data_IF_962944932410
#
_entry.id   IF_962944932410
#
_cell.length_a   1.000
_cell.length_b   1.000
_cell.length_c   1.000
_cell.angle_alpha   90.00
_cell.angle_beta   90.00
_cell.angle_gamma   90.00
#
_symmetry.space_group_name_H-M   'P 1'
#
loop_
_entity.id
_entity.type
_entity.pdbx_description
1 polymer ?
#
# COMPACT_ATOMS: atom_id res chain seq x y z
N UNK A 1 12.59 -13.07 4.52
CA UNK A 1 13.02 -11.84 3.66
C UNK A 1 14.22 -12.43 2.34
N UNK A 2 15.01 -13.22 2.82
CA UNK A 2 16.38 -13.89 1.99
C UNK A 2 15.38 -14.54 1.15
N UNK A 3 14.01 -15.47 1.76
CA UNK A 3 13.87 -16.21 0.42
C UNK A 3 13.27 -15.70 -0.74
N UNK A 4 12.08 -14.64 -0.26
CA UNK A 4 11.41 -13.57 -1.43
C UNK A 4 12.24 -12.96 -2.20
N UNK A 5 13.47 -12.29 -1.49
CA UNK A 5 14.76 -11.59 -2.67
C UNK A 5 15.05 -13.20 -3.45
N UNK A 6 15.69 -14.21 -3.00
CA UNK A 6 15.67 -14.95 -3.99
C UNK A 6 15.12 -15.45 -5.00
N UNK A 7 13.83 -15.93 -4.17
CA UNK A 7 12.20 -15.12 -5.43
C UNK A 7 12.49 -14.39 -6.61
N UNK A 8 12.66 -13.30 -6.33
CA UNK A 8 12.53 -12.47 -7.19
C UNK A 8 13.90 -12.37 -8.15
N UNK A 9 15.27 -12.83 -7.61
CA UNK A 9 16.28 -12.83 -8.36
C UNK A 9 16.00 -14.18 -9.49
N UNK A 10 15.15 -14.92 -9.47
CA UNK A 10 15.07 -15.74 -10.14
C UNK A 10 14.73 -15.90 -12.04
N UNK A 11 13.81 -14.34 -11.92
CA UNK A 11 13.46 -13.45 -13.05
C UNK A 11 14.70 -13.34 -14.25
N UNK A 12 15.82 -13.55 -13.45
CA UNK A 12 16.92 -13.31 -14.65
C UNK A 12 17.41 -15.05 -15.02
N UNK A 13 16.93 -15.97 -14.61
CA UNK A 13 17.46 -17.34 -14.79
C UNK A 13 16.87 -17.72 -15.62
N UNK A 14 16.97 -18.93 -16.56
CA UNK A 14 16.65 -19.55 -17.76
C UNK A 14 15.51 -19.80 -16.92
N UNK A 15 14.40 -20.41 -18.17
CA UNK A 15 12.99 -20.84 -17.58
C UNK A 15 13.33 -22.25 -16.85
N UNK A 16 14.33 -23.47 -17.32
CA UNK A 16 14.29 -24.61 -16.15
C UNK A 16 14.71 -24.32 -15.04
N UNK A 17 15.80 -23.69 -14.90
CA UNK A 17 15.89 -23.32 -13.68
C UNK A 17 15.29 -22.65 -12.74
N UNK A 18 14.37 -21.59 -13.19
CA UNK A 18 13.78 -20.75 -12.49
C UNK A 18 12.73 -21.65 -12.10
N UNK A 19 11.88 -22.61 -13.04
CA UNK A 19 11.32 -23.76 -12.73
C UNK A 19 11.64 -24.65 -11.32
N UNK A 20 12.50 -25.37 -11.92
CA UNK A 20 13.15 -25.94 -10.37
C UNK A 20 13.27 -25.45 -9.63
N UNK A 21 14.09 -24.18 -9.17
CA UNK A 21 14.11 -23.34 -8.09
C UNK A 21 12.41 -22.67 -7.55
N UNK A 22 11.85 -22.70 -8.29
CA UNK A 22 10.58 -21.95 -7.27
C UNK A 22 9.62 -23.56 -7.23
N UNK A 23 10.10 -24.78 -7.55
CA UNK A 23 9.74 -25.51 -6.93
C UNK A 23 10.15 -26.02 -5.71
N UNK A 24 11.21 -26.06 -5.91
CA UNK A 24 11.87 -26.21 -4.05
C UNK A 24 12.09 -24.90 -2.93
N UNK A 25 12.02 -23.67 -3.31
CA UNK A 25 11.42 -22.35 -2.74
C UNK A 25 10.02 -22.19 -2.54
N UNK A 26 9.33 -22.80 -3.66
CA UNK A 26 8.11 -22.82 -3.29
C UNK A 26 7.17 -23.69 -2.60
N UNK A 27 7.58 -24.83 -1.85
CA UNK A 27 7.26 -25.40 -1.06
C UNK A 27 7.32 -24.53 0.42
N UNK A 28 8.38 -24.25 0.78
CA UNK A 28 8.70 -23.23 1.81
C UNK A 28 7.80 -22.16 2.10
N UNK A 29 7.80 -21.49 0.80
CA UNK A 29 7.09 -20.43 1.03
C UNK A 29 5.48 -20.30 1.39
N UNK A 30 5.01 -21.44 0.54
CA UNK A 30 3.71 -21.89 0.58
C UNK A 30 3.08 -21.89 1.73
N UNK A 31 4.31 -23.24 3.12
CA UNK A 31 3.80 -23.59 4.17
C UNK A 31 3.90 -22.23 4.63
N UNK A 32 4.16 -21.31 4.61
CA UNK A 32 4.43 -20.04 5.20
C UNK A 32 3.34 -18.81 4.71
N UNK A 33 2.69 -18.97 3.65
CA UNK A 33 1.88 -17.96 2.78
C UNK A 33 1.01 -17.72 3.85
N UNK A 34 0.22 -18.62 4.54
CA UNK A 34 -0.84 -18.83 5.79
C UNK A 34 -0.74 -17.86 6.50
N UNK A 35 0.78 -18.01 6.93
CA UNK A 35 0.66 -17.95 8.42
C UNK A 35 0.92 -16.08 8.80
N UNK A 36 -0.19 -16.00 9.76
CA UNK A 36 -0.25 -14.66 10.30
C UNK A 36 1.21 -14.14 11.43
N UNK A 37 1.19 -12.93 11.06
CA UNK A 37 2.37 -11.87 11.59
C UNK A 37 2.12 -12.65 13.74
N UNK A 38 0.99 -12.71 14.02
CA UNK A 38 0.13 -12.85 15.47
C UNK A 38 0.34 -14.43 15.69
N UNK A 39 0.45 -15.18 14.87
CA UNK A 39 0.46 -16.18 14.71
C UNK A 39 2.32 -16.90 15.14
N UNK A 40 3.02 -16.11 14.27
CA UNK A 40 4.21 -16.36 14.32
C UNK A 40 4.99 -15.68 15.49
N UNK A 41 4.34 -14.51 16.03
CA UNK A 41 4.77 -14.26 17.18
C UNK A 41 4.21 -14.58 18.79
N UNK A 42 3.57 -16.05 18.15
CA UNK A 42 2.74 -16.52 19.50
C UNK A 42 3.72 -16.93 21.11
N UNK A 43 4.55 -17.54 20.29
CA UNK A 43 5.48 -18.28 21.06
C UNK A 43 6.73 -17.21 22.02
N UNK A 44 6.05 -15.69 21.51
CA UNK A 44 7.28 -14.80 22.28
C UNK A 44 6.46 -14.37 23.51
N UNK A 45 6.84 -14.61 24.81
CA UNK A 45 6.54 -14.77 26.13
C UNK A 45 6.51 -13.47 26.46
N UNK A 46 7.66 -12.36 26.41
CA UNK A 46 7.60 -11.10 26.52
C UNK A 46 6.42 -10.00 25.73
N UNK A 47 5.45 -9.93 26.48
CA UNK A 47 4.51 -8.84 25.48
C UNK A 47 5.36 -7.67 25.09
N UNK A 48 6.26 -6.77 25.81
CA UNK A 48 6.83 -5.93 25.11
C UNK A 48 7.33 -6.44 23.44
N UNK A 49 8.19 -6.97 23.92
CA UNK A 49 8.91 -7.67 22.88
C UNK A 49 8.14 -7.89 21.11
N UNK A 50 7.20 -8.70 21.47
CA UNK A 50 5.86 -8.81 21.07
C UNK A 50 5.23 -7.44 20.30
N UNK A 51 5.07 -6.58 21.19
CA UNK A 51 4.28 -5.04 20.63
C UNK A 51 5.22 -4.98 19.72
N UNK A 52 6.33 -4.59 20.04
CA UNK A 52 7.56 -3.63 18.85
C UNK A 52 7.54 -4.67 17.75
N UNK A 53 7.24 -5.91 17.66
CA UNK A 53 7.74 -6.81 16.66
C UNK A 53 6.48 -6.79 15.62
N UNK A 54 5.54 -6.32 16.24
CA UNK A 54 3.98 -5.93 15.52
C UNK A 54 3.12 -4.83 14.94
N UNK A 55 4.79 -3.81 16.15
CA UNK A 55 3.79 -2.36 15.88
C UNK A 55 3.99 -2.07 14.22
N UNK A 56 4.34 -2.34 13.49
CA UNK A 56 4.73 -1.84 11.86
C UNK A 56 3.44 -2.56 11.20
N UNK A 57 2.49 -2.64 12.00
CA UNK A 57 1.12 -3.01 10.98
C UNK A 57 0.88 -2.24 10.42
N UNK A 58 0.79 -0.50 10.61
CA UNK A 58 0.81 0.97 10.53
C UNK A 58 1.26 1.02 8.81
N UNK A 59 2.67 0.03 8.66
CA UNK A 59 2.84 0.75 7.27
C UNK A 59 2.70 -0.07 5.97
N UNK A 60 1.31 -1.15 6.40
CA UNK A 60 1.07 -1.59 5.38
C UNK A 60 -0.42 -1.95 5.71
N UNK A 61 -1.23 -1.14 6.77
CA UNK A 61 -2.23 -0.84 6.86
C UNK A 61 -3.18 -2.50 7.14
N UNK A 62 -2.27 -3.43 8.14
CA UNK A 62 -3.15 -4.71 8.62
C UNK A 62 -2.60 -5.04 9.68
N UNK A 63 -3.69 -5.22 10.74
CA UNK A 63 -3.31 -5.84 12.43
C UNK A 63 -2.61 -6.93 12.23
N UNK A 64 -1.85 -7.37 13.22
CA UNK A 64 -0.93 -8.50 13.27
C UNK A 64 -1.89 -9.74 12.94
N UNK A 65 -3.27 -9.77 13.43
CA UNK A 65 -3.80 -11.06 13.66
C UNK A 65 -4.33 -11.41 11.83
N UNK A 66 -4.40 -10.09 10.98
CA UNK A 66 -4.26 -10.25 9.55
C UNK A 66 -3.05 -9.87 8.67
N UNK A 67 -2.26 -9.74 8.94
CA UNK A 67 -1.08 -9.39 8.25
C UNK A 67 0.01 -10.88 7.96
N UNK A 68 0.01 -11.49 6.65
CA UNK A 68 0.61 -12.23 6.42
C UNK A 68 1.85 -12.05 6.74
N UNK A 69 2.63 -13.15 7.59
CA UNK A 69 4.09 -12.71 8.23
C UNK A 69 4.70 -12.58 6.86
N UNK A 70 4.68 -12.72 5.60
CA UNK A 70 5.54 -13.05 4.47
C UNK A 70 5.98 -11.26 4.02
N UNK A 71 4.66 -10.38 4.11
CA UNK A 71 4.44 -9.35 4.22
C UNK A 71 5.37 -8.41 4.97
N UNK A 72 4.83 -8.85 6.65
CA UNK A 72 5.39 -8.26 6.62
C UNK A 72 6.77 -8.36 6.97
N UNK A 73 7.34 -9.48 7.12
CA UNK A 73 9.37 -9.98 6.48
C UNK A 73 9.65 -9.13 5.31
N UNK A 74 8.87 -8.52 4.14
CA UNK A 74 9.24 -8.27 3.23
C UNK A 74 9.73 -7.09 3.38
N UNK A 75 8.66 -5.88 4.43
CA UNK A 75 8.65 -4.81 4.09
C UNK A 75 9.76 -4.33 5.53
N UNK A 76 10.15 -5.22 6.43
CA UNK A 76 11.04 -5.27 7.74
C UNK A 76 12.73 -5.48 7.25
N UNK A 77 12.30 -6.35 6.15
CA UNK A 77 13.59 -6.34 5.37
C UNK A 77 14.14 -5.31 4.14
N UNK A 78 12.87 -4.40 3.73
CA UNK A 78 13.37 -4.09 2.91
C UNK A 78 14.07 -2.23 3.52
N UNK A 79 13.59 -2.16 5.07
CA UNK A 79 13.97 -1.05 5.48
C UNK A 79 15.41 -1.46 6.57
N UNK A 80 15.89 -2.64 6.89
CA UNK A 80 17.10 -3.62 6.90
C UNK A 80 18.25 -3.05 6.21
N UNK A 81 17.77 -3.25 4.63
CA UNK A 81 19.12 -3.29 3.37
C UNK A 81 18.50 -1.92 2.68
N UNK A 82 17.41 -1.03 2.47
CA UNK A 82 17.67 0.35 2.09
C UNK A 82 17.71 1.56 3.00
N UNK A 83 17.35 1.03 3.80
CA UNK A 83 16.77 2.29 5.23
C UNK A 83 15.25 2.72 4.73
N UNK A 84 15.08 3.91 4.72
CA UNK A 84 13.93 4.91 4.26
C UNK A 84 14.57 5.72 3.64
N UNK A 85 13.78 6.88 2.77
CA UNK A 85 13.94 7.89 2.33
C UNK A 85 13.22 9.12 2.47
N UNK A 86 13.38 10.12 2.64
CA UNK A 86 12.33 11.31 2.54
C UNK A 86 12.65 11.96 0.75
N UNK A 87 12.38 12.04 -0.01
CA UNK A 87 12.40 13.22 -1.45
C UNK A 87 12.88 14.62 -1.04
N UNK A 88 13.81 15.21 -1.33
CA UNK A 88 14.36 16.42 -0.97
C UNK A 88 13.30 17.67 -2.11
N UNK A 89 12.89 18.40 -0.96
CA UNK A 89 11.69 18.74 -1.65
C UNK A 89 9.96 18.40 -1.99
N UNK A 90 10.38 17.46 -0.58
CA UNK A 90 9.09 16.61 -0.45
C UNK A 90 8.13 15.59 -1.89
N UNK A 91 7.48 14.75 -1.31
CA UNK A 91 6.98 13.85 -2.17
C UNK A 91 5.93 14.42 -3.44
N UNK A 92 5.87 15.58 -3.56
CA UNK A 92 5.60 15.86 -4.79
C UNK A 92 6.20 16.61 -6.23
N UNK A 93 7.85 16.31 -5.93
CA UNK A 93 8.61 16.33 -6.59
C UNK A 93 8.47 14.92 -7.20
N UNK A 94 8.16 13.75 -6.76
CA UNK A 94 8.05 12.84 -7.59
C UNK A 94 7.38 12.89 -8.49
N UNK A 95 5.56 13.71 -8.18
CA UNK A 95 4.74 13.95 -8.92
C UNK A 95 5.43 14.77 -10.61
N UNK A 96 5.57 15.86 -10.29
CA UNK A 96 6.33 16.89 -11.24
C UNK A 96 7.42 16.08 -11.70
N UNK A 97 8.71 15.52 -11.45
CA UNK A 97 9.38 14.89 -12.83
C UNK A 97 8.76 13.97 -13.38
N UNK A 98 7.52 13.13 -12.84
CA UNK A 98 7.23 12.04 -13.87
C UNK A 98 5.80 12.97 -15.02
N UNK A 99 5.62 14.00 -14.53
CA UNK A 99 4.31 14.79 -15.31
C UNK A 99 5.12 15.46 -16.36
N UNK A 100 6.70 15.85 -15.77
CA UNK A 100 7.78 16.52 -17.06
C UNK A 100 7.99 15.39 -18.17
N UNK A 101 8.50 14.30 -17.42
CA UNK A 101 8.47 13.00 -18.73
C UNK A 101 7.03 12.78 -19.70
N UNK A 102 6.26 12.74 -18.95
CA UNK A 102 5.17 13.00 -19.98
C UNK A 102 4.92 13.81 -20.69
N UNK A 103 5.10 15.21 -20.63
CA UNK A 103 5.05 16.29 -21.39
C UNK A 103 6.00 16.09 -22.79
N UNK A 104 6.89 15.87 -22.12
CA UNK A 104 8.45 15.69 -23.08
C UNK A 104 7.79 14.71 -23.95
N UNK A 105 6.88 13.49 -23.91
CA UNK A 105 7.06 12.83 -24.61
C UNK A 105 5.97 12.75 -25.70
N UNK A 106 4.81 13.95 -25.65
CA UNK A 106 3.99 14.32 -26.35
C UNK A 106 2.49 14.58 -25.37
N UNK A 107 2.87 13.61 -24.38
CA UNK A 107 1.74 13.83 -23.65
C UNK A 107 0.80 14.86 -22.51
N UNK A 108 -0.36 14.89 -22.56
CA UNK A 108 -1.11 15.69 -21.93
C UNK A 108 -1.29 15.30 -20.44
N UNK A 109 -1.48 16.28 -19.70
CA UNK A 109 -1.75 16.22 -18.05
C UNK A 109 -3.01 17.26 -18.01
N UNK A 110 -4.05 16.62 -17.71
CA UNK A 110 -5.04 17.46 -17.15
C UNK A 110 -6.00 17.31 -15.46
N UNK A 111 -5.73 18.34 -15.10
CA UNK A 111 -6.67 18.29 -13.26
C UNK A 111 -7.73 18.82 -13.33
N UNK A 112 -8.48 18.33 -12.72
CA UNK A 112 -10.22 18.82 -12.42
C UNK A 112 -10.62 17.98 -13.69
N UNK A 113 -10.43 17.16 -14.40
CA UNK A 113 -10.97 16.36 -15.20
C UNK A 113 -11.67 15.03 -14.87
N UNK A 114 -12.72 15.32 -13.60
CA UNK A 114 -13.36 13.86 -13.33
C UNK A 114 -14.04 13.08 -14.45
N UNK A 115 -13.20 11.73 -14.32
CA UNK A 115 -13.95 10.73 -15.33
C UNK A 115 -15.17 10.50 -14.49
N UNK A 116 -16.30 10.04 -15.30
CA UNK A 116 -17.60 9.52 -14.35
C UNK A 116 -17.52 8.44 -14.94
N UNK A 117 -17.12 8.04 -15.97
CA UNK A 117 -17.82 6.48 -16.91
C UNK A 117 -16.23 5.60 -17.73
N UNK A 118 -16.23 5.16 -17.94
CA UNK A 118 -15.36 4.10 -18.78
C UNK A 118 -16.17 4.21 -19.90
N UNK A 119 -16.10 4.02 -21.49
CA UNK A 119 -16.29 3.76 -22.45
C UNK A 119 -16.05 2.16 -22.54
N UNK A 120 -17.12 1.39 -22.81
CA UNK A 120 -16.67 0.13 -23.72
C UNK A 120 -17.38 -0.17 -24.57
N UNK A 121 -17.16 -0.70 -25.86
CA UNK A 121 -17.86 -1.01 -27.58
C UNK A 121 -17.00 -2.66 -27.19
N UNK A 122 -18.31 -3.52 -27.76
CA UNK A 122 -17.34 -4.87 -28.33
C UNK A 122 -16.75 -5.47 -26.94
N UNK A 123 -16.76 -5.29 -25.57
CA UNK A 123 -16.23 -5.78 -24.72
C UNK A 123 -14.73 -4.99 -24.33
N UNK A 124 -14.29 -4.12 -24.99
CA UNK A 124 -13.09 -3.29 -24.95
C UNK A 124 -12.92 -1.79 -24.20
N UNK A 125 -12.05 -1.60 -23.66
CA UNK A 125 -12.17 0.12 -22.35
C UNK A 125 -11.83 0.78 -24.21
N UNK A 126 -12.59 1.65 -24.54
CA UNK A 126 -12.46 2.57 -25.80
C UNK A 126 -11.90 3.87 -25.62
N UNK A 127 -11.79 4.64 -24.19
CA UNK A 127 -11.87 6.11 -23.42
C UNK A 127 -12.74 6.10 -22.31
N UNK A 128 -12.97 7.64 -22.42
CA UNK A 128 -13.50 7.69 -20.65
C UNK A 128 -14.32 8.61 -21.20
N UNK A 129 -15.92 8.80 -20.35
CA UNK A 129 -16.10 10.30 -19.76
C UNK A 129 -16.42 11.11 -19.38
N UNK A 130 -16.02 12.19 -19.09
CA UNK A 130 -15.57 13.24 -17.98
C UNK A 130 -17.17 13.87 -18.06
N UNK A 131 -16.88 14.63 -16.31
CA UNK A 131 -18.14 15.05 -16.35
C UNK A 131 -18.35 16.33 -16.55
N UNK A 132 -19.74 16.44 -17.26
CA UNK A 132 -19.88 17.51 -18.05
C UNK A 132 -19.46 16.94 -19.53
N UNK A 133 -19.99 15.62 -19.96
CA UNK A 133 -19.97 14.75 -20.92
C UNK A 133 -19.14 14.81 -22.28
N UNK A 134 -18.24 15.41 -22.00
CA UNK A 134 -16.83 15.45 -22.91
C UNK A 134 -16.26 13.97 -23.13
N UNK A 135 -16.21 13.08 -24.01
CA UNK A 135 -15.84 11.74 -24.06
C UNK A 135 -14.17 12.16 -24.57
N UNK A 136 -13.20 11.09 -23.94
CA UNK A 136 -11.64 10.93 -24.51
C UNK A 136 -11.82 9.43 -25.03
N UNK A 137 -11.38 9.37 -26.17
CA UNK A 137 -11.11 7.58 -26.89
C UNK A 137 -9.57 7.73 -27.01
N UNK A 138 -9.10 6.64 -26.66
CA UNK A 138 -8.26 5.81 -26.50
C UNK A 138 -8.00 4.21 -26.66
N UNK A 139 -6.75 4.16 -27.62
CA UNK A 139 -6.77 2.37 -27.35
C UNK A 139 -6.71 1.59 -26.26
N UNK A 140 -6.26 2.56 -25.55
CA UNK A 140 -6.10 1.86 -23.99
C UNK A 140 -6.22 2.57 -22.63
N UNK A 141 -7.18 1.80 -22.14
CA UNK A 141 -7.51 3.15 -20.73
C UNK A 141 -6.61 2.13 -19.15
N UNK A 142 -5.91 2.90 -19.02
CA UNK A 142 -5.24 2.89 -17.39
C UNK A 142 -5.96 3.32 -15.88
N UNK A 143 -6.69 2.66 -15.25
CA UNK A 143 -7.09 2.98 -14.06
C UNK A 143 -6.49 3.07 -12.83
N UNK A 144 -6.21 4.23 -12.31
CA UNK A 144 -5.63 4.52 -11.26
C UNK A 144 -6.56 4.37 -9.67
N UNK A 145 -8.01 5.24 -10.23
CA UNK A 145 -8.80 5.35 -9.09
C UNK A 145 -8.81 4.57 -7.85
N UNK A 146 -8.57 3.44 -7.64
CA UNK A 146 -8.42 2.03 -7.25
C UNK A 146 -9.66 0.78 -7.74
N UNK A 147 -9.73 -0.52 -7.55
CA UNK A 147 -10.47 -1.22 -7.78
C UNK A 147 -12.06 -0.97 -7.98
N UNK A 148 -12.96 -0.63 -6.62
CA UNK A 148 -13.87 -0.38 -6.69
C UNK A 148 -14.68 1.19 -7.39
N UNK A 149 -13.93 2.03 -7.24
CA UNK A 149 -14.25 2.98 -8.37
C UNK A 149 -13.82 2.68 -9.87
N UNK A 150 -13.21 2.02 -10.25
CA UNK A 150 -13.01 1.60 -11.19
C UNK A 150 -14.11 0.64 -12.22
N UNK A 151 -14.81 -0.29 -10.98
CA UNK A 151 -16.12 -0.85 -11.40
C UNK A 151 -17.43 0.03 -11.52
N UNK A 152 -17.60 1.09 -10.38
CA UNK A 152 -18.13 1.55 -10.22
C UNK A 152 -18.18 3.05 -11.96
N UNK A 153 -17.64 2.71 -12.30
CA UNK A 153 -17.11 3.65 -13.52
C UNK A 153 -17.62 2.82 -15.16
N UNK A 154 -17.36 1.61 -14.74
CA UNK A 154 -17.62 0.06 -16.17
C UNK A 154 -19.09 0.32 -15.90
N UNK A 155 -19.25 0.59 -16.97
CA UNK A 155 -20.95 0.16 -17.47
C UNK A 155 -21.30 -1.31 -17.09
N UNK A 156 -22.46 -1.59 -16.45
CA UNK A 156 -23.23 -3.32 -16.01
C UNK A 156 -23.30 -4.24 -17.00
N UNK A 157 -22.20 -5.32 -16.13
CA UNK A 157 -21.98 -6.56 -17.02
C UNK A 157 -21.21 -6.21 -17.98
N UNK A 158 -20.15 -4.96 -17.86
CA UNK A 158 -18.92 -5.15 -19.24
C UNK A 158 -18.15 -6.37 -18.61
N UNK A 159 -17.78 -6.23 -17.04
CA UNK A 159 -16.95 -7.76 -16.40
C UNK A 159 -17.67 -8.32 -15.19
N UNK A 160 -18.32 -8.96 -15.66
CA UNK A 160 -19.50 -9.27 -14.77
C UNK A 160 -18.94 -10.10 -13.58
N UNK A 161 -18.19 -11.11 -13.70
CA UNK A 161 -16.77 -11.76 -12.81
C UNK A 161 -16.07 -10.74 -11.50
N UNK A 162 -15.44 -10.17 -12.51
CA UNK A 162 -14.81 -9.01 -11.65
C UNK A 162 -15.20 -8.15 -11.15
N UNK A 163 -16.49 -7.58 -11.62
CA UNK A 163 -17.60 -6.74 -10.69
C UNK A 163 -18.27 -7.43 -9.47
N UNK A 164 -18.38 -8.66 -9.78
CA UNK A 164 -19.19 -9.51 -8.37
C UNK A 164 -17.71 -9.50 -7.32
N UNK A 165 -16.54 -10.06 -8.13
CA UNK A 165 -15.61 -10.23 -7.48
C UNK A 165 -14.85 -9.12 -6.39
N UNK A 166 -14.83 -7.86 -6.62
CA UNK A 166 -14.53 -6.87 -6.16
C UNK A 166 -15.74 -6.29 -5.22
N UNK A 167 -16.86 -6.33 -5.00
CA UNK A 167 -17.99 -6.31 -4.67
C UNK A 167 -17.68 -6.73 -3.02
N UNK A 168 -16.98 -8.14 -3.14
CA UNK A 168 -16.85 -9.00 -1.67
C UNK A 168 -15.53 -8.48 -0.87
N UNK A 169 -14.90 -7.68 -1.45
CA UNK A 169 -13.84 -7.19 -0.61
C UNK A 169 -14.02 -5.97 0.16
N UNK A 170 -13.34 -6.33 1.59
CA UNK A 170 -13.91 -5.03 2.22
C UNK A 170 -12.74 -4.10 2.12
N UNK A 171 -12.79 -2.90 2.54
CA UNK A 171 -12.26 -1.43 2.24
C UNK A 171 -10.93 -1.75 3.05
N UNK A 172 -9.96 -1.05 2.50
CA UNK A 172 -8.64 -1.10 3.21
C UNK A 172 -8.72 0.37 4.33
N UNK A 173 -7.95 -0.28 5.10
CA UNK A 173 -7.43 1.24 6.05
C UNK A 173 -7.74 2.39 5.16
N UNK A 174 -8.12 3.35 6.19
CA UNK A 174 -8.32 4.73 5.99
C UNK A 174 -7.21 5.16 6.68
N UNK A 175 -6.35 6.56 6.21
CA UNK A 175 -5.88 7.26 7.30
C UNK A 175 -6.03 8.74 7.50
N UNK A 176 -6.32 9.41 8.40
CA UNK A 176 -6.62 10.51 8.60
C UNK A 176 -5.59 11.45 8.75
N UNK A 177 -5.13 12.64 7.87
CA UNK A 177 -3.77 12.99 7.62
C UNK A 177 -4.04 14.17 8.59
N UNK A 178 -3.26 14.83 8.99
CA UNK A 178 -2.57 16.45 9.62
C UNK A 178 -2.12 17.06 9.45
N UNK A 179 -1.94 17.92 8.35
CA UNK A 179 -0.76 19.07 8.00
C UNK A 179 -0.26 20.16 8.89
N UNK A 180 0.79 20.16 9.50
CA UNK A 180 1.14 20.68 10.17
C UNK A 180 2.43 22.06 9.66
N UNK A 181 1.87 23.18 9.58
CA UNK A 181 2.97 24.25 9.08
C UNK A 181 3.40 25.31 10.35
N UNK A 182 4.73 25.22 10.88
CA UNK A 182 5.19 26.01 12.06
C UNK A 182 6.05 27.37 11.45
N UNK A 183 5.33 28.35 12.19
CA UNK A 183 6.46 29.28 11.98
C UNK A 183 7.74 29.59 12.90
N UNK A 184 8.80 28.86 13.01
CA UNK A 184 9.74 28.36 13.16
C UNK A 184 10.93 27.83 12.50
N UNK A 185 12.37 27.94 12.90
CA UNK A 185 13.11 27.44 12.15
C UNK A 185 13.50 26.04 12.34
N UNK A 186 14.49 25.38 11.28
CA UNK A 186 14.60 23.92 11.96
C UNK A 186 15.20 23.83 13.02
N UNK A 187 16.22 24.61 13.26
CA UNK A 187 17.02 24.44 14.84
C UNK A 187 15.73 24.37 15.99
N UNK A 188 14.83 25.34 16.15
CA UNK A 188 13.86 25.07 17.38
C UNK A 188 12.85 24.28 17.02
N UNK A 189 12.71 23.01 15.80
CA UNK A 189 11.93 22.26 15.53
C UNK A 189 12.37 21.09 16.22
N UNK A 190 13.69 21.02 16.23
CA UNK A 190 14.90 19.61 16.57
C UNK A 190 14.72 20.02 17.77
N UNK A 191 14.87 20.69 18.88
CA UNK A 191 14.83 21.35 20.29
C UNK A 191 13.51 20.91 20.55
N UNK A 192 12.33 21.00 19.87
CA UNK A 192 10.58 20.26 20.21
C UNK A 192 11.17 19.11 19.90
N UNK A 193 12.22 18.35 19.76
CA UNK A 193 11.82 16.83 19.61
C UNK A 193 11.88 16.62 18.32
N UNK A 194 11.33 17.59 17.16
CA UNK A 194 11.34 17.03 15.76
C UNK A 194 12.74 16.95 14.76
N UNK A 195 13.61 15.89 14.94
CA UNK A 195 14.56 15.63 14.65
C UNK A 195 14.61 14.81 13.00
N UNK A 196 13.35 15.18 12.21
CA UNK A 196 12.62 14.03 11.03
C UNK A 196 12.85 12.68 10.66
N UNK A 197 12.91 12.20 12.05
CA UNK A 197 12.36 11.20 11.96
C UNK A 197 10.86 10.68 12.35
N UNK A 198 10.89 9.24 11.27
CA UNK A 198 9.03 8.83 11.93
C UNK A 198 8.87 8.39 13.18
N UNK A 199 7.79 9.15 13.98
CA UNK A 199 7.78 9.15 15.14
C UNK A 199 6.50 8.27 15.10
N UNK A 200 6.46 7.07 15.63
CA UNK A 200 5.21 6.02 15.94
C UNK A 200 4.58 6.03 17.06
N UNK A 201 3.68 6.84 17.35
CA UNK A 201 3.01 7.01 19.06
C UNK A 201 1.86 6.15 19.23
N UNK A 202 2.13 5.03 20.35
CA UNK A 202 1.08 4.02 20.95
C UNK A 202 0.49 4.56 21.60
N UNK A 203 -1.09 4.27 21.93
CA UNK A 203 -1.31 4.30 23.65
C UNK A 203 -1.07 3.37 24.31
N UNK A 204 -0.75 3.93 25.53
CA UNK A 204 -0.65 2.44 26.56
C UNK A 204 0.85 3.17 27.12
N UNK A 205 1.33 3.77 26.19
CA UNK A 205 2.90 4.40 26.67
C UNK A 205 2.49 5.38 28.37
N UNK A 206 1.61 5.70 28.46
CA UNK A 206 1.12 7.26 29.11
C UNK A 206 0.88 5.61 30.69
N UNK A 207 0.72 4.52 30.77
CA UNK A 207 -0.48 3.47 31.44
C UNK A 207 1.16 2.46 31.76
N UNK A 208 2.11 2.63 31.13
CA UNK A 208 3.15 1.63 31.35
C UNK A 208 2.52 -0.10 30.74
N UNK A 209 1.47 0.25 30.43
CA UNK A 209 1.47 -1.11 29.81
C UNK A 209 2.08 -1.03 28.40
N UNK A 210 2.18 -2.55 27.67
CA UNK A 210 3.03 -2.41 26.33
C UNK A 210 1.58 -2.57 25.66
N UNK A 211 1.85 -1.62 24.64
CA UNK A 211 0.83 -1.22 23.79
C UNK A 211 0.28 -2.57 22.99
N UNK A 212 -0.65 -2.77 22.68
CA UNK A 212 -1.53 -3.86 21.67
C UNK A 212 -1.95 -3.38 20.43
N UNK A 213 -0.75 -4.07 19.78
CA UNK A 213 -0.81 -4.01 18.25
C UNK A 213 -2.00 -4.48 17.72
N UNK A 214 -2.90 -4.76 17.80
CA UNK A 214 -4.09 -5.03 17.38
C UNK A 214 -5.00 -4.12 17.93
N UNK A 215 -5.34 -4.08 19.10
CA UNK A 215 -6.24 -2.67 19.55
C UNK A 215 -5.63 -1.01 18.62
N UNK A 216 -4.28 -1.13 18.18
CA UNK A 216 -3.45 0.33 17.56
C UNK A 216 -4.10 0.70 16.70
N UNK A 217 -4.07 -0.17 15.45
CA UNK A 217 -4.19 0.10 14.22
C UNK A 217 -5.80 0.22 13.46
N UNK A 218 -6.77 -0.25 14.02
CA UNK A 218 -8.55 -0.64 14.10
C UNK A 218 -9.26 -0.48 14.70
N UNK A 219 -9.31 0.79 15.53
CA UNK A 219 -10.67 1.47 15.22
C UNK A 219 -11.75 1.10 14.17
N UNK A 220 -12.66 -0.23 13.53
CA UNK A 220 -13.27 0.07 12.58
C UNK A 220 -14.41 0.77 12.89
N UNK A 221 -14.61 1.56 12.21
CA UNK A 221 -15.64 2.78 11.77
C UNK A 221 -16.77 2.27 11.66
N UNK A 222 -17.39 1.19 12.60
CA UNK A 222 -18.49 0.38 12.87
C UNK A 222 -19.30 1.04 13.99
N UNK A 223 -18.01 2.27 14.74
CA UNK A 223 -18.86 2.74 16.05
C UNK A 223 -19.16 3.86 15.76
N UNK A 224 -20.21 4.15 14.76
CA UNK A 224 -20.97 5.68 14.17
C UNK A 224 -21.82 5.41 16.05
N UNK A 225 -20.96 6.60 16.54
CA UNK A 225 -21.90 7.16 18.05
C UNK A 225 -21.89 8.91 17.62
#
# INVERSE_FOLDING_TARGET
>A
YGAIMQAMALHGLPRPAAAAMRWVLGGRLRQRADVTLAEALHDIRNPELRAILGARGGDYGLPPSQAPLMLHALVMGSYAEGGAGYPVGGPGRLAESLSATVRLAGGELRTGARVERILVEAGRAVGVRLAGGAQERAAHTISAMGALNTVQALPEGAAPAWQAGIQHYPPSCAYLTLYLGFDIDADALRALGFDGANHWIYDGSATGAPPDPEALVWRQATDTD
#
